data_IF_604154353260
#
_entry.id   IF_604154353260
#
_cell.length_a   1.000
_cell.length_b   1.000
_cell.length_c   1.000
_cell.angle_alpha   90.00
_cell.angle_beta   90.00
_cell.angle_gamma   90.00
#
_symmetry.space_group_name_H-M   'P 1'
#
loop_
_entity.id
_entity.type
_entity.pdbx_description
1 polymer ?
#
# COMPACT_ATOMS: atom_id res chain seq x y z
N UNK A 1 -37.04 24.51 -23.94
CA UNK A 1 -36.32 24.09 -22.47
C UNK A 1 -34.94 23.22 -23.62
N UNK A 2 -33.91 24.02 -22.98
CA UNK A 2 -32.80 23.70 -22.73
C UNK A 2 -32.36 22.98 -23.70
N UNK A 3 -31.29 23.76 -24.65
CA UNK A 3 -29.97 23.54 -24.87
C UNK A 3 -28.98 22.68 -23.77
N UNK A 4 -28.11 21.81 -24.32
CA UNK A 4 -27.15 21.65 -23.10
C UNK A 4 -25.52 21.08 -23.90
N UNK A 5 -24.52 21.80 -23.91
CA UNK A 5 -23.32 21.51 -24.55
C UNK A 5 -22.52 20.30 -25.45
N UNK A 6 -21.72 21.06 -26.41
CA UNK A 6 -20.56 21.42 -26.29
C UNK A 6 -19.83 20.38 -26.42
N UNK A 7 -18.81 20.17 -27.11
CA UNK A 7 -17.20 19.98 -27.42
C UNK A 7 -16.54 19.04 -26.74
N UNK A 8 -16.46 18.11 -27.86
CA UNK A 8 -15.16 17.33 -28.13
C UNK A 8 -14.33 17.92 -28.95
N UNK A 9 -12.98 17.41 -27.69
CA UNK A 9 -11.72 18.23 -28.03
C UNK A 9 -11.06 18.29 -29.16
N UNK A 10 -10.61 19.16 -30.31
CA UNK A 10 -9.78 18.84 -31.72
C UNK A 10 -8.88 18.09 -31.26
N UNK A 11 -7.95 18.52 -29.94
CA UNK A 11 -6.50 17.89 -30.11
C UNK A 11 -7.06 15.74 -30.02
N UNK A 12 -7.84 15.47 -29.68
CA UNK A 12 -7.89 13.92 -29.86
C UNK A 12 -7.85 13.34 -31.35
N UNK A 13 -8.97 14.31 -32.51
CA UNK A 13 -9.35 13.70 -33.84
C UNK A 13 -7.66 13.57 -34.02
N UNK A 14 -6.93 14.58 -34.13
CA UNK A 14 -5.63 14.82 -34.47
C UNK A 14 -4.34 13.80 -34.10
N UNK A 15 -4.24 13.20 -33.08
CA UNK A 15 -4.09 11.96 -32.56
C UNK A 15 -4.77 10.37 -33.28
N UNK A 16 -5.45 10.20 -33.14
CA UNK A 16 -6.02 9.32 -34.17
C UNK A 16 -5.83 9.39 -35.34
N UNK A 17 -5.68 10.60 -36.16
CA UNK A 17 -5.20 10.39 -37.50
C UNK A 17 -3.78 9.73 -37.41
N UNK A 18 -2.97 10.49 -36.58
CA UNK A 18 -1.45 10.59 -36.49
C UNK A 18 -1.49 8.73 -36.01
N UNK A 19 -1.84 8.13 -34.93
CA UNK A 19 -1.82 6.67 -35.40
C UNK A 19 -2.30 5.73 -36.59
N UNK A 20 -3.25 6.22 -37.12
CA UNK A 20 -3.53 5.77 -38.30
C UNK A 20 -2.54 5.70 -39.56
N UNK A 21 -1.76 6.82 -39.70
CA UNK A 21 -1.22 7.11 -41.01
C UNK A 21 0.27 6.22 -40.58
N UNK A 22 0.57 5.63 -39.51
CA UNK A 22 1.76 4.81 -38.42
C UNK A 22 1.68 3.64 -38.61
N UNK A 23 0.32 3.36 -39.03
CA UNK A 23 -0.50 1.50 -39.11
C UNK A 23 0.26 1.36 -40.74
N UNK A 24 -0.18 2.64 -41.47
CA UNK A 24 -0.23 1.86 -43.09
C UNK A 24 0.66 1.92 -43.58
N UNK A 25 2.08 2.23 -42.89
CA UNK A 25 3.27 2.31 -43.32
C UNK A 25 4.10 0.83 -43.32
N UNK A 26 3.74 0.49 -41.88
CA UNK A 26 4.19 -1.11 -41.66
C UNK A 26 3.89 -2.25 -42.21
N UNK A 27 2.77 -1.55 -43.09
CA UNK A 27 1.70 -2.73 -43.43
C UNK A 27 2.37 -2.58 -45.26
N UNK A 28 3.45 -1.69 -45.88
CA UNK A 28 3.33 -1.65 -46.90
C UNK A 28 5.00 -1.65 -47.01
N UNK A 29 6.13 -2.13 -45.80
CA UNK A 29 7.43 -2.50 -46.71
C UNK A 29 7.54 -4.10 -46.26
N UNK A 30 6.45 -4.66 -45.86
CA UNK A 30 6.41 -6.28 -45.94
C UNK A 30 6.05 -7.05 -47.65
N UNK A 31 5.86 -5.98 -48.19
CA UNK A 31 5.83 -6.49 -49.42
C UNK A 31 6.95 -6.47 -50.73
N UNK A 32 7.84 -6.29 -50.73
CA UNK A 32 9.28 -6.23 -51.28
C UNK A 32 10.02 -6.91 -51.07
N UNK A 33 10.18 -8.42 -51.07
CA UNK A 33 11.27 -9.02 -50.84
C UNK A 33 10.67 -10.52 -51.23
N UNK A 34 10.12 -10.85 -52.16
CA UNK A 34 9.79 -12.01 -53.07
C UNK A 34 9.86 -12.04 -54.48
N UNK A 35 11.13 -11.36 -54.87
CA UNK A 35 11.13 -12.25 -56.37
C UNK A 35 11.85 -14.13 -56.44
N UNK A 36 11.71 -15.17 -57.23
CA UNK A 36 11.91 -15.88 -58.29
C UNK A 36 11.39 -16.49 -58.20
N UNK A 37 11.01 -17.51 -59.78
CA UNK A 37 11.19 -18.36 -60.56
C UNK A 37 10.33 -19.47 -59.95
N UNK A 38 9.99 -20.14 -60.49
CA UNK A 38 9.11 -21.79 -60.52
C UNK A 38 8.17 -22.33 -59.83
N UNK A 39 7.37 -23.14 -60.04
CA UNK A 39 6.72 -24.45 -60.09
C UNK A 39 6.68 -24.91 -58.36
N UNK A 40 5.59 -24.14 -57.56
CA UNK A 40 4.54 -25.43 -57.52
C UNK A 40 3.29 -25.00 -56.78
N UNK A 41 2.19 -25.55 -57.64
CA UNK A 41 0.72 -25.22 -57.47
C UNK A 41 0.18 -25.94 -55.89
N UNK A 42 -0.54 -25.17 -55.06
CA UNK A 42 -1.12 -25.24 -53.41
C UNK A 42 -0.76 -24.97 -52.43
N UNK A 43 -1.51 -24.49 -51.46
CA UNK A 43 -1.18 -23.68 -49.93
C UNK A 43 -0.67 -22.32 -49.88
N UNK A 44 -2.47 -21.34 -50.12
CA UNK A 44 -2.72 -20.46 -48.93
C UNK A 44 -3.78 -21.06 -48.54
N UNK A 45 -4.62 -21.88 -48.61
CA UNK A 45 -5.61 -22.00 -47.88
C UNK A 45 -5.63 -23.42 -46.70
N UNK A 46 -4.62 -23.83 -46.73
CA UNK A 46 -4.49 -24.87 -45.67
C UNK A 46 -3.92 -24.18 -44.38
N UNK A 47 -3.01 -22.84 -44.51
CA UNK A 47 -2.74 -22.52 -43.59
C UNK A 47 -3.62 -21.61 -42.24
N UNK A 48 -4.52 -21.25 -43.11
CA UNK A 48 -5.87 -19.92 -42.40
C UNK A 48 -6.45 -21.27 -41.72
N UNK A 49 -6.70 -22.79 -42.82
CA UNK A 49 -7.93 -23.28 -41.87
C UNK A 49 -6.97 -24.11 -40.57
N UNK A 50 -5.70 -24.18 -40.52
CA UNK A 50 -5.26 -24.61 -39.20
C UNK A 50 -5.36 -23.62 -38.07
N UNK A 51 -4.70 -22.12 -38.67
CA UNK A 51 -5.09 -21.53 -37.84
C UNK A 51 -6.62 -21.21 -36.89
N UNK A 52 -7.30 -21.65 -37.54
CA UNK A 52 -9.06 -21.41 -37.35
C UNK A 52 -9.30 -22.72 -36.59
N UNK A 53 -8.72 -24.02 -36.88
CA UNK A 53 -8.86 -25.40 -35.97
C UNK A 53 -8.28 -24.97 -34.84
N UNK A 54 -6.88 -24.00 -34.23
CA UNK A 54 -5.58 -24.02 -33.21
C UNK A 54 -7.24 -23.00 -32.42
N UNK A 55 -7.74 -22.17 -33.29
CA UNK A 55 -8.49 -21.08 -31.93
C UNK A 55 -9.67 -21.90 -31.73
N UNK A 56 -10.06 -22.72 -32.54
CA UNK A 56 -11.33 -23.33 -32.20
C UNK A 56 -11.13 -24.53 -30.87
N UNK A 57 -9.47 -25.17 -30.70
CA UNK A 57 -9.68 -25.97 -29.74
C UNK A 57 -9.10 -25.08 -28.68
N UNK A 58 -8.24 -23.75 -28.60
CA UNK A 58 -8.25 -23.26 -27.44
C UNK A 58 -9.32 -22.36 -26.85
N UNK A 59 -10.62 -22.13 -27.79
CA UNK A 59 -11.94 -21.83 -27.16
C UNK A 59 -12.46 -22.77 -26.93
N UNK A 60 -12.49 -23.79 -27.17
CA UNK A 60 -12.83 -25.08 -26.07
C UNK A 60 -11.91 -25.39 -25.03
N UNK A 61 -11.06 -25.47 -24.43
CA UNK A 61 -10.29 -25.39 -23.81
C UNK A 61 -10.67 -24.33 -22.69
N UNK A 62 -11.04 -22.95 -22.98
CA UNK A 62 -11.26 -22.15 -22.05
C UNK A 62 -12.94 -22.14 -21.46
N UNK A 63 -13.65 -22.85 -22.55
CA UNK A 63 -14.96 -23.16 -22.11
C UNK A 63 -15.02 -24.29 -20.54
N UNK A 64 -14.10 -25.24 -21.03
CA UNK A 64 -13.86 -26.56 -20.50
C UNK A 64 -13.32 -25.50 -18.80
N UNK A 65 -12.44 -24.69 -18.68
CA UNK A 65 -11.78 -24.47 -17.43
C UNK A 65 -13.16 -23.63 -17.09
N UNK A 66 -13.84 -22.21 -18.02
CA UNK A 66 -14.99 -21.85 -17.28
C UNK A 66 -16.04 -22.89 -16.49
N UNK A 67 -16.26 -23.91 -17.19
CA UNK A 67 -17.33 -24.71 -16.42
C UNK A 67 -16.43 -25.56 -15.14
N UNK A 68 -15.43 -25.66 -15.28
CA UNK A 68 -14.90 -26.44 -13.62
C UNK A 68 -14.24 -25.09 -12.66
N UNK A 69 -14.62 -23.85 -12.82
CA UNK A 69 -14.62 -22.75 -11.63
C UNK A 69 -16.56 -22.72 -11.71
N UNK A 70 -17.06 -22.67 -12.64
CA UNK A 70 -18.53 -22.81 -11.77
C UNK A 70 -19.26 -23.65 -11.31
N UNK A 71 -18.37 -25.31 -11.18
CA UNK A 71 -18.49 -26.32 -10.53
C UNK A 71 -17.69 -26.25 -9.15
N UNK A 72 -16.67 -25.33 -9.53
CA UNK A 72 -16.22 -24.88 -7.53
C UNK A 72 -16.64 -23.90 -7.09
N UNK A 73 -17.92 -23.18 -7.85
CA UNK A 73 -18.39 -22.11 -7.01
C UNK A 73 -20.20 -22.90 -6.67
N UNK A 74 -20.47 -23.70 -7.05
CA UNK A 74 -21.65 -24.65 -6.92
C UNK A 74 -21.40 -25.71 -5.84
N UNK A 75 -20.50 -25.95 -5.03
CA UNK A 75 -20.33 -27.22 -4.05
C UNK A 75 -20.61 -26.39 -2.73
N UNK A 76 -21.71 -26.84 -2.28
CA UNK A 76 -22.32 -26.21 -1.15
C UNK A 76 -21.72 -27.01 0.22
N UNK A 77 -21.20 -25.78 1.01
CA UNK A 77 -20.29 -26.03 2.19
C UNK A 77 -20.89 -27.29 3.39
N UNK A 78 -20.65 -28.40 3.42
CA UNK A 78 -21.52 -29.34 3.97
C UNK A 78 -21.12 -28.71 5.41
N UNK A 79 -22.63 -28.86 5.85
CA UNK A 79 -22.94 -28.62 7.19
C UNK A 79 -22.14 -29.05 8.50
N UNK A 80 -21.30 -28.72 9.76
CA UNK A 80 -21.13 -28.46 10.80
C UNK A 80 -21.66 -28.62 11.56
N UNK A 81 -22.29 -30.25 12.53
CA UNK A 81 -23.09 -29.92 13.40
C UNK A 81 -22.23 -29.52 14.96
N UNK A 82 -23.67 -28.81 15.62
CA UNK A 82 -22.85 -27.92 16.84
C UNK A 82 -22.50 -28.87 17.86
N UNK A 83 -21.34 -28.55 18.26
CA UNK A 83 -20.82 -28.91 19.42
C UNK A 83 -21.50 -28.36 21.07
N UNK A 84 -21.41 -28.94 21.90
CA UNK A 84 -22.10 -27.87 23.41
C UNK A 84 -21.12 -26.39 23.71
N UNK A 85 -22.54 -25.76 24.02
CA UNK A 85 -22.31 -24.35 24.47
C UNK A 85 -21.82 -24.25 25.45
N UNK A 86 -20.40 -23.54 25.87
CA UNK A 86 -20.49 -22.72 27.72
C UNK A 86 -21.05 -21.30 27.17
N UNK A 87 -21.55 -21.37 28.54
CA UNK A 87 -21.98 -19.67 28.70
C UNK A 87 -21.24 -18.48 28.13
N UNK A 88 -22.34 -17.57 27.32
CA UNK A 88 -21.73 -16.14 27.17
C UNK A 88 -21.01 -14.96 28.28
N UNK A 89 -20.06 -15.09 27.80
CA UNK A 89 -19.44 -13.82 27.80
C UNK A 89 -19.63 -12.98 26.78
N UNK A 90 -20.05 -12.18 26.32
CA UNK A 90 -19.96 -11.50 25.23
C UNK A 90 -19.14 -10.24 25.49
N UNK A 91 -18.51 -10.62 24.29
CA UNK A 91 -17.34 -9.57 24.24
C UNK A 91 -17.59 -9.67 22.89
N UNK A 92 -18.12 -8.30 22.55
CA UNK A 92 -17.87 -8.21 21.14
C UNK A 92 -16.54 -7.73 20.54
N UNK A 93 -16.52 -8.32 19.16
CA UNK A 93 -15.14 -8.90 18.64
C UNK A 93 -14.73 -7.11 18.29
N UNK A 94 -15.67 -5.95 18.29
CA UNK A 94 -14.94 -4.82 17.56
C UNK A 94 -14.86 -3.61 18.59
N UNK A 95 -15.32 -3.96 20.02
CA UNK A 95 -15.34 -3.04 21.07
C UNK A 95 -13.73 -2.14 21.03
N UNK A 96 -13.41 -1.39 21.25
CA UNK A 96 -12.04 -0.43 21.83
C UNK A 96 -11.69 -1.24 22.86
N UNK A 97 -10.43 -1.68 22.59
CA UNK A 97 -9.60 -2.55 24.10
C UNK A 97 -9.34 -1.32 25.35
N UNK A 98 -9.44 -1.69 26.33
CA UNK A 98 -8.73 -1.06 27.27
C UNK A 98 -7.75 -0.54 27.27
N UNK A 99 -7.31 0.88 27.72
CA UNK A 99 -5.49 0.98 28.13
C UNK A 99 -5.74 2.04 29.22
N UNK A 100 -4.18 1.03 30.06
CA UNK A 100 -3.82 1.57 30.97
C UNK A 100 -2.22 1.83 31.20
N UNK A 101 -1.48 2.59 30.61
CA UNK A 101 0.37 2.76 30.63
C UNK A 101 0.45 3.64 32.01
N UNK A 102 1.67 3.13 32.85
CA UNK A 102 1.44 4.15 33.91
C UNK A 102 2.16 5.61 33.20
N UNK A 103 3.01 5.39 32.26
CA UNK A 103 4.20 6.54 32.18
C UNK A 103 4.25 7.35 31.44
N UNK A 104 2.66 7.47 30.47
CA UNK A 104 1.95 8.32 29.44
C UNK A 104 1.70 9.89 29.70
N UNK A 105 1.37 10.09 30.98
CA UNK A 105 0.50 10.79 31.41
C UNK A 105 1.74 12.38 31.34
N UNK A 106 1.12 12.92 30.71
CA UNK A 106 1.59 14.45 30.33
C UNK A 106 2.67 14.47 29.28
N UNK A 107 2.61 13.34 28.54
CA UNK A 107 3.19 12.79 27.56
C UNK A 107 2.87 14.13 25.90
N UNK A 108 3.58 14.41 25.71
CA UNK A 108 2.97 15.01 23.65
C UNK A 108 2.52 13.72 23.03
N UNK A 109 1.47 13.68 22.95
CA UNK A 109 0.88 12.10 22.33
C UNK A 109 -0.02 11.32 23.05
N UNK A 110 -0.26 11.62 24.21
CA UNK A 110 -0.80 10.66 25.42
C UNK A 110 -2.16 10.20 24.61
N UNK A 111 -3.02 11.32 23.99
CA UNK A 111 -4.16 11.22 24.03
C UNK A 111 -3.84 9.89 22.00
N UNK A 112 -3.18 10.12 21.25
CA UNK A 112 -3.18 9.41 20.19
C UNK A 112 -2.18 7.98 21.11
N UNK A 113 -1.59 7.87 21.85
CA UNK A 113 -1.00 6.50 22.39
C UNK A 113 -2.65 5.74 22.96
N UNK A 114 -3.22 6.13 23.74
CA UNK A 114 -4.48 5.69 24.19
C UNK A 114 -5.06 5.27 23.01
N UNK A 115 -5.33 6.09 22.07
CA UNK A 115 -6.63 5.50 20.64
C UNK A 115 -5.56 4.70 19.90
N UNK A 116 -4.36 4.51 19.75
CA UNK A 116 -3.73 3.64 18.83
C UNK A 116 -3.41 1.98 19.57
N UNK A 117 -3.60 2.09 21.00
CA UNK A 117 -3.70 1.33 21.91
C UNK A 117 -5.33 0.44 22.11
N UNK A 118 -6.30 1.55 21.87
CA UNK A 118 -7.46 0.80 21.77
C UNK A 118 -7.77 0.23 20.71
N UNK A 119 -7.44 0.77 19.30
CA UNK A 119 -7.35 0.03 17.91
C UNK A 119 -6.47 -1.49 17.92
N UNK A 120 -5.49 -1.58 19.06
CA UNK A 120 -4.59 -2.49 18.63
C UNK A 120 -3.52 -2.25 18.57
N UNK A 121 -3.18 -1.50 18.11
CA UNK A 121 -1.62 -1.03 17.42
C UNK A 121 -0.48 -2.10 18.17
N UNK A 122 0.01 -1.42 19.64
CA UNK A 122 0.50 -2.17 20.32
C UNK A 122 0.52 -3.39 20.76
N UNK A 123 1.55 -4.41 21.67
CA UNK A 123 1.84 -5.36 21.83
C UNK A 123 1.14 -5.48 22.77
N UNK A 124 1.06 -4.51 24.26
CA UNK A 124 0.51 -4.44 25.16
C UNK A 124 0.25 -3.39 25.68
N UNK A 125 -1.67 -2.89 26.46
CA UNK A 125 -2.21 -1.91 26.03
C UNK A 125 -1.78 -1.93 27.49
N UNK A 126 -0.83 -1.80 28.66
CA UNK A 126 -0.66 -1.54 30.37
C UNK A 126 0.79 -1.87 30.33
N UNK A 127 0.80 -1.33 31.59
CA UNK A 127 2.56 -0.75 32.27
C UNK A 127 3.51 0.31 31.79
N UNK A 128 4.54 0.22 31.22
CA UNK A 128 5.45 1.48 30.58
C UNK A 128 5.32 1.10 28.85
N UNK A 129 5.04 2.34 28.79
CA UNK A 129 4.67 2.76 27.21
C UNK A 129 6.49 3.02 26.33
N UNK A 130 6.95 3.56 27.57
CA UNK A 130 8.43 3.79 27.33
C UNK A 130 8.69 5.55 26.08
N UNK A 131 7.50 6.50 26.58
CA UNK A 131 7.48 6.91 25.37
C UNK A 131 8.69 7.80 24.44
N UNK A 132 9.82 7.99 25.46
CA UNK A 132 11.09 8.34 24.82
C UNK A 132 12.22 7.56 24.51
N UNK A 133 11.94 6.49 24.58
CA UNK A 133 12.57 5.62 24.16
C UNK A 133 12.65 5.66 22.35
N UNK A 134 13.77 5.00 21.78
CA UNK A 134 14.00 5.64 20.47
C UNK A 134 13.26 4.10 19.98
N UNK A 135 12.39 4.01 18.37
CA UNK A 135 11.54 3.11 17.79
C UNK A 135 12.53 2.33 16.98
N UNK A 136 13.02 1.25 16.84
CA UNK A 136 13.35 0.25 15.67
C UNK A 136 12.44 0.57 14.65
N UNK A 137 13.35 -0.44 13.41
CA UNK A 137 12.68 0.01 12.34
C UNK A 137 11.85 -1.21 11.90
N UNK A 138 11.49 -2.34 13.23
CA UNK A 138 10.85 -3.36 12.69
C UNK A 138 9.20 -3.01 13.53
N UNK A 139 9.65 -2.55 14.55
CA UNK A 139 8.78 -1.65 15.13
C UNK A 139 7.35 -0.58 14.79
N UNK A 140 8.25 0.15 14.51
CA UNK A 140 7.50 1.09 13.65
C UNK A 140 6.74 0.72 12.36
N UNK A 141 7.51 -0.92 11.58
CA UNK A 141 6.74 -1.38 10.13
C UNK A 141 5.63 -2.09 10.82
N UNK A 142 5.66 -2.62 12.44
CA UNK A 142 4.37 -3.29 12.52
C UNK A 142 3.47 -2.44 13.14
N UNK A 143 3.66 -1.06 13.48
CA UNK A 143 2.57 -0.44 14.04
C UNK A 143 2.27 0.35 12.88
N UNK A 144 3.00 0.34 11.80
CA UNK A 144 2.45 1.63 10.86
C UNK A 144 1.42 0.68 9.62
N UNK A 145 1.43 -0.66 9.49
CA UNK A 145 0.38 -1.82 9.32
C UNK A 145 -0.69 -2.05 10.26
N UNK A 146 -0.55 -2.41 11.43
CA UNK A 146 -1.70 -2.13 12.42
C UNK A 146 -2.55 -1.12 12.29
N UNK A 147 -1.68 0.26 12.79
CA UNK A 147 -3.08 1.30 12.16
C UNK A 147 -3.69 1.78 11.20
N UNK A 148 -2.85 1.10 10.18
CA UNK A 148 -3.86 1.58 8.28
C UNK A 148 -4.76 0.03 8.50
N UNK A 149 -4.72 -1.00 9.08
CA UNK A 149 -5.73 -1.92 8.61
C UNK A 149 -6.78 -1.36 9.79
N UNK A 150 -6.35 -1.01 10.92
CA UNK A 150 -7.26 -0.82 11.78
C UNK A 150 -8.46 0.46 11.53
N UNK A 151 -7.76 1.40 10.57
CA UNK A 151 -8.48 2.70 10.38
C UNK A 151 -9.29 2.24 9.27
N UNK A 152 -8.40 1.24 8.17
CA UNK A 152 -9.54 0.98 6.66
C UNK A 152 -9.55 -0.62 7.05
N UNK A 153 -10.70 -0.87 8.06
CA UNK A 153 -11.07 -2.46 7.87
C UNK A 153 -12.11 -2.66 6.98
N UNK A 154 -11.93 -3.62 6.17
CA UNK A 154 -12.92 -3.91 5.43
C UNK A 154 -12.89 -3.58 3.91
N UNK A 155 -11.27 -2.28 3.63
CA UNK A 155 -11.23 -1.98 2.14
C UNK A 155 -10.01 -2.56 1.75
N UNK A 156 -10.22 -3.60 1.04
CA UNK A 156 -9.64 -4.62 0.36
C UNK A 156 -7.93 -3.71 -0.60
N UNK A 157 -8.63 -2.27 -1.14
CA UNK A 157 -7.28 -1.56 -1.47
C UNK A 157 -6.96 -0.63 -0.71
N UNK A 158 -6.92 -0.85 0.62
CA UNK A 158 -5.91 0.05 1.89
C UNK A 158 -5.65 -0.54 2.67
N UNK A 159 -5.94 -2.10 2.86
CA UNK A 159 -5.45 -2.94 3.86
C UNK A 159 -4.53 -3.45 3.50
N UNK A 160 -3.97 -3.88 4.05
CA UNK A 160 -2.09 -4.60 3.83
C UNK A 160 -2.06 -5.81 4.66
N UNK A 161 -2.19 -6.92 3.43
CA UNK A 161 -1.90 -8.11 3.77
C UNK A 161 -0.86 -8.65 4.52
N UNK A 162 -0.95 -8.98 5.54
CA UNK A 162 0.16 -9.48 6.17
C UNK A 162 0.74 -11.23 5.70
N UNK A 163 1.70 -10.97 5.49
CA UNK A 163 2.70 -12.19 4.85
C UNK A 163 2.91 -13.30 5.60
N UNK A 164 2.38 -14.59 5.75
CA UNK A 164 1.96 -15.82 6.55
C UNK A 164 3.39 -16.71 6.54
N UNK A 165 3.41 -16.66 5.23
CA UNK A 165 4.52 -17.85 4.55
C UNK A 165 5.79 -17.09 3.38
N UNK A 166 6.07 -17.57 2.69
CA UNK A 166 7.06 -17.04 1.39
C UNK A 166 8.47 -16.94 1.31
N UNK A 167 8.67 -16.47 0.19
CA UNK A 167 10.56 -16.22 0.47
C UNK A 167 10.56 -14.69 0.81
N UNK A 168 11.38 -14.26 1.58
CA UNK A 168 11.68 -13.00 2.20
C UNK A 168 11.81 -12.01 1.17
N UNK A 169 11.66 -11.18 0.75
CA UNK A 169 12.16 -9.70 0.20
C UNK A 169 13.61 -9.30 1.01
N UNK A 170 13.47 -9.62 2.40
CA UNK A 170 14.75 -9.00 3.11
C UNK A 170 15.35 -10.10 3.67
N UNK A 171 17.18 -10.86 3.41
CA UNK A 171 17.73 -11.79 3.45
C UNK A 171 17.69 -11.14 5.57
N UNK A 172 17.57 -10.68 5.92
CA UNK A 172 17.85 -10.48 7.27
C UNK A 172 16.30 -10.35 7.98
N UNK A 173 15.31 -10.80 7.59
CA UNK A 173 14.16 -10.62 8.00
C UNK A 173 13.34 -12.01 7.27
N UNK A 174 13.97 -13.34 8.03
CA UNK A 174 13.35 -14.34 7.79
C UNK A 174 11.61 -14.56 8.20
N UNK A 175 10.87 -15.49 7.94
CA UNK A 175 9.83 -15.67 8.08
C UNK A 175 9.56 -16.13 9.81
N UNK A 176 10.64 -16.41 10.30
CA UNK A 176 10.74 -16.70 11.67
C UNK A 176 10.81 -15.80 12.56
N UNK A 177 11.16 -14.29 11.81
CA UNK A 177 10.93 -12.99 12.66
C UNK A 177 9.89 -12.68 12.73
N UNK A 178 9.61 -12.47 14.37
CA UNK A 178 8.33 -11.25 14.49
C UNK A 178 7.34 -10.93 13.64
N UNK A 179 8.86 -9.83 13.61
CA UNK A 179 7.88 -8.67 12.30
C UNK A 179 7.91 -8.78 10.87
N UNK A 180 8.17 -10.11 10.63
CA UNK A 180 7.82 -10.53 9.12
C UNK A 180 6.63 -10.61 8.46
N UNK A 181 5.64 -10.46 9.14
CA UNK A 181 4.37 -10.51 8.05
C UNK A 181 3.50 -8.80 7.98
N UNK A 182 4.27 -8.29 8.95
CA UNK A 182 4.15 -6.38 8.27
C UNK A 182 5.33 -6.44 7.59
N UNK A 183 6.64 -6.20 7.46
CA UNK A 183 7.44 -5.91 6.88
C UNK A 183 7.15 -6.65 5.48
N UNK A 184 7.32 -7.89 5.51
CA UNK A 184 7.30 -8.29 3.97
C UNK A 184 5.83 -7.87 3.66
N UNK A 185 4.50 -7.98 4.38
CA UNK A 185 3.22 -7.39 3.90
C UNK A 185 3.54 -5.54 3.07
N UNK A 186 4.52 -5.12 3.40
CA UNK A 186 4.59 -3.62 3.33
C UNK A 186 5.38 -3.83 1.87
N UNK A 187 6.16 -4.94 1.45
CA UNK A 187 6.66 -4.94 0.17
C UNK A 187 6.16 -5.45 -0.81
N UNK A 188 5.63 -6.65 -0.27
CA UNK A 188 4.46 -7.50 -1.08
C UNK A 188 3.38 -6.10 -1.85
N UNK A 189 2.99 -5.11 -0.55
CA UNK A 189 2.02 -4.27 -1.23
C UNK A 189 2.78 -2.86 -2.23
N UNK A 190 4.50 -3.42 -2.48
CA UNK A 190 4.94 -2.74 -3.33
C UNK A 190 5.84 -1.22 -2.71
N UNK A 191 5.41 -0.88 -1.47
CA UNK A 191 5.59 0.53 -0.69
C UNK A 191 7.31 -0.04 -0.52
N UNK A 192 7.94 1.18 -0.95
CA UNK A 192 9.45 1.62 -0.44
C UNK A 192 9.85 1.97 0.94
N UNK A 193 9.89 0.40 1.42
CA UNK A 193 10.41 1.01 3.04
C UNK A 193 11.61 0.21 3.20
N UNK A 194 12.48 0.24 2.79
CA UNK A 194 14.15 -0.20 2.89
C UNK A 194 14.87 0.89 1.92
N UNK A 195 16.45 1.00 2.32
CA UNK A 195 17.27 1.55 1.84
C UNK A 195 17.90 0.57 1.19
N UNK A 196 17.71 -0.89 1.28
CA UNK A 196 18.48 -1.61 0.29
C UNK A 196 17.77 -2.88 0.30
N UNK A 197 17.84 -3.06 -1.36
CA UNK A 197 17.06 -4.11 -1.74
C UNK A 197 17.31 -5.77 -1.07
N UNK A 198 18.22 -6.08 -0.24
CA UNK A 198 18.31 -7.24 -0.03
C UNK A 198 18.33 -7.35 1.62
N UNK A 199 18.20 -5.88 2.09
CA UNK A 199 18.61 -5.68 4.09
C UNK A 199 17.34 -5.02 4.23
N UNK A 200 16.41 -5.18 5.70
CA UNK A 200 15.62 -4.24 5.78
C UNK A 200 16.45 -3.79 7.38
N UNK A 201 17.63 -4.54 7.96
CA UNK A 201 17.99 -3.71 8.93
C UNK A 201 17.04 -3.51 10.47
N UNK A 202 16.14 -4.62 10.70
CA UNK A 202 15.17 -4.20 11.48
C UNK A 202 15.04 -3.82 12.57
N UNK A 203 16.48 -3.89 13.73
CA UNK A 203 16.82 -3.47 14.83
C UNK A 203 17.50 -2.22 15.07
N UNK A 204 17.83 -1.42 14.00
CA UNK A 204 18.46 -0.27 13.61
C UNK A 204 17.37 0.72 14.12
N UNK A 205 17.72 1.62 15.14
CA UNK A 205 16.95 2.63 15.31
C UNK A 205 16.56 3.53 13.98
N UNK A 206 15.19 4.00 14.25
CA UNK A 206 14.91 4.66 12.89
C UNK A 206 14.74 6.38 12.89
N UNK A 207 15.39 6.61 12.19
CA UNK A 207 15.60 8.14 11.61
C UNK A 207 14.55 9.05 11.78
N UNK A 208 14.60 10.64 11.45
CA UNK A 208 13.28 11.03 11.10
C UNK A 208 13.20 10.91 9.73
N UNK A 209 14.49 11.21 8.76
CA UNK A 209 14.14 11.02 7.17
C UNK A 209 13.37 9.56 6.97
N UNK A 210 14.05 8.64 7.73
CA UNK A 210 13.45 7.18 7.27
C UNK A 210 12.33 7.20 7.55
N UNK A 211 11.76 7.27 8.86
CA UNK A 211 10.44 7.44 9.24
C UNK A 211 9.50 8.48 8.33
N UNK A 212 9.95 9.68 8.01
CA UNK A 212 8.75 9.82 6.58
C UNK A 212 8.65 9.40 5.15
N UNK A 213 10.28 9.22 5.09
CA UNK A 213 10.29 7.89 3.39
C UNK A 213 8.96 6.96 3.86
N UNK A 214 9.01 5.96 5.16
CA UNK A 214 8.28 4.62 5.06
C UNK A 214 6.44 5.67 5.21
N UNK A 215 6.65 6.48 5.82
CA UNK A 215 5.07 7.24 6.09
C UNK A 215 4.37 7.40 4.94
N UNK A 216 5.18 8.48 4.05
CA UNK A 216 5.15 8.98 2.85
C UNK A 216 4.53 8.17 1.56
N UNK A 217 5.27 6.89 1.43
CA UNK A 217 5.37 5.30 0.82
C UNK A 217 3.52 5.08 0.78
N UNK A 218 3.41 4.75 2.53
CA UNK A 218 2.15 4.47 2.51
C UNK A 218 0.90 5.22 2.54
N UNK A 219 1.34 6.78 3.14
CA UNK A 219 0.18 7.75 2.81
C UNK A 219 -0.23 8.01 1.21
N UNK A 220 0.76 7.85 0.76
CA UNK A 220 0.77 8.21 -0.89
C UNK A 220 0.25 7.13 -2.02
N UNK A 221 0.28 5.93 -1.61
CA UNK A 221 0.21 4.50 -2.10
C UNK A 221 0.65 4.78 -3.55
N UNK A 222 1.57 5.51 -4.01
CA UNK A 222 2.37 5.00 -5.64
C UNK A 222 3.83 5.00 -5.43
N UNK A 223 4.27 4.53 -5.97
CA UNK A 223 5.86 4.59 -6.03
C UNK A 223 6.73 5.76 -5.66
N UNK A 224 7.84 5.94 -4.71
CA UNK A 224 7.67 7.04 -4.31
C UNK A 224 8.87 7.29 -5.70
N UNK A 225 9.58 6.88 -6.39
CA UNK A 225 10.00 6.97 -7.60
C UNK A 225 9.18 7.72 -8.71
N UNK A 226 7.86 8.25 -8.33
CA UNK A 226 6.90 8.81 -9.77
C UNK A 226 7.31 9.91 -9.15
N UNK A 227 7.26 10.59 -7.78
CA UNK A 227 8.29 11.70 -7.87
C UNK A 227 9.46 12.36 -8.07
N UNK A 228 9.49 12.74 -9.23
CA UNK A 228 10.83 13.32 -9.37
C UNK A 228 10.70 14.78 -9.15
N UNK A 229 10.67 14.85 -7.56
CA UNK A 229 10.83 15.92 -6.94
C UNK A 229 12.50 16.73 -6.68
N UNK A 230 12.23 18.56 -7.05
CA UNK A 230 14.15 18.46 -6.59
C UNK A 230 14.37 18.58 -5.19
N UNK A 231 15.72 19.14 -4.83
CA UNK A 231 15.86 18.64 -3.73
C UNK A 231 14.74 19.33 -2.62
N UNK A 232 14.29 18.65 -1.16
CA UNK A 232 13.40 19.07 -0.43
C UNK A 232 14.14 20.21 0.11
N UNK A 233 12.96 21.66 0.46
CA UNK A 233 13.51 22.65 1.15
C UNK A 233 12.11 22.76 2.32
N UNK A 234 12.67 23.88 3.07
CA UNK A 234 11.82 24.59 4.31
C UNK A 234 12.46 24.52 5.61
N UNK A 235 13.90 24.18 5.73
CA UNK A 235 14.78 23.45 7.11
C UNK A 235 15.75 24.20 6.38
N UNK A 236 16.49 24.84 7.91
CA UNK A 236 17.77 25.58 7.78
C UNK A 236 19.13 23.82 7.77
N UNK A 237 18.85 23.21 7.65
CA UNK A 237 19.53 21.77 7.11
C UNK A 237 18.99 20.84 6.54
N UNK A 238 18.30 21.24 5.19
CA UNK A 238 17.93 20.19 4.03
C UNK A 238 18.75 19.70 3.66
N UNK A 239 20.21 20.58 3.63
CA UNK A 239 21.32 19.89 3.11
C UNK A 239 21.69 19.06 3.37
N UNK A 240 21.46 18.31 4.70
CA UNK A 240 21.49 16.80 5.45
C UNK A 240 20.65 16.25 5.25
N UNK A 241 19.96 16.28 4.47
CA UNK A 241 18.58 15.28 3.92
C UNK A 241 19.56 14.03 2.86
N UNK A 242 19.65 12.96 3.35
CA UNK A 242 19.97 11.86 2.04
C UNK A 242 19.25 12.11 1.30
N UNK A 243 19.79 12.15 -0.25
CA UNK A 243 19.40 12.04 -1.31
C UNK A 243 18.51 11.02 -1.82
N UNK A 244 18.76 10.01 -1.29
CA UNK A 244 17.38 8.69 -1.88
C UNK A 244 16.29 8.86 -0.91
N UNK A 245 16.38 10.01 0.36
CA UNK A 245 14.60 10.08 0.32
C UNK A 245 14.23 11.73 0.23
N UNK A 246 15.06 11.91 -0.56
CA UNK A 246 14.58 13.49 -1.37
C UNK A 246 12.86 13.33 -1.91
N UNK A 247 12.86 12.42 -2.60
CA UNK A 247 11.03 12.04 -3.15
C UNK A 247 10.17 12.16 -2.23
N UNK A 248 10.39 11.37 -0.86
CA UNK A 248 9.26 11.31 -0.05
C UNK A 248 9.30 12.59 0.78
N UNK A 249 10.22 13.15 1.31
CA UNK A 249 10.55 14.70 1.67
C UNK A 249 10.01 15.53 1.12
N UNK A 250 10.10 15.53 -0.68
CA UNK A 250 9.18 16.52 -1.41
C UNK A 250 8.26 16.78 -1.50
N UNK A 251 7.59 15.37 -0.98
CA UNK A 251 6.37 14.68 -0.94
C UNK A 251 5.53 15.40 0.36
N UNK A 252 6.30 14.84 1.30
CA UNK A 252 5.72 15.53 2.84
C UNK A 252 5.86 17.29 2.57
N UNK A 253 6.42 18.39 2.13
CA UNK A 253 6.69 19.27 2.04
C UNK A 253 5.79 20.02 1.13
N UNK A 254 5.59 19.35 -0.05
CA UNK A 254 4.93 19.72 -0.94
C UNK A 254 3.66 20.02 -0.97
N UNK A 255 3.44 18.82 -0.89
CA UNK A 255 1.81 17.63 -1.37
C UNK A 255 1.05 17.72 -0.18
N UNK A 256 1.87 17.70 1.13
CA UNK A 256 0.83 17.45 2.27
C UNK A 256 1.17 18.48 3.01
N UNK A 257 2.02 19.38 2.69
CA UNK A 257 2.12 20.93 3.48
C UNK A 257 2.76 20.14 4.71
N UNK A 258 3.34 19.44 4.74
CA UNK A 258 4.37 19.31 6.02
C UNK A 258 3.11 18.55 6.93
N UNK A 259 2.17 17.89 6.79
CA UNK A 259 0.85 17.15 7.62
C UNK A 259 1.97 15.99 8.25
N UNK A 260 2.57 15.40 8.02
CA UNK A 260 3.05 14.41 9.13
C UNK A 260 4.51 15.10 9.85
N UNK A 261 5.26 15.75 9.41
CA UNK A 261 6.32 16.54 10.32
C UNK A 261 5.54 17.94 10.79
N UNK A 262 4.21 18.46 11.08
CA UNK A 262 3.68 19.13 11.68
C UNK A 262 2.93 18.55 13.07
N UNK A 263 2.33 17.40 12.64
CA UNK A 263 1.80 16.56 13.59
C UNK A 263 2.91 15.97 14.61
N UNK A 264 3.63 15.70 14.13
CA UNK A 264 5.14 14.47 14.88
C UNK A 264 5.61 15.81 15.49
N UNK A 265 6.21 16.79 15.09
CA UNK A 265 7.17 17.64 15.58
C UNK A 265 6.94 18.87 15.68
N UNK A 266 5.64 19.22 15.50
CA UNK A 266 5.09 20.56 15.24
C UNK A 266 5.93 21.81 14.28
N UNK A 267 6.09 22.78 14.49
CA UNK A 267 6.79 23.64 13.81
C UNK A 267 8.28 24.01 13.73
N UNK A 268 8.73 23.15 12.95
CA UNK A 268 10.03 23.07 12.65
C UNK A 268 11.24 23.78 11.98
N UNK A 269 12.19 24.96 12.51
CA UNK A 269 12.68 25.38 11.81
C UNK A 269 14.44 24.97 11.24
N UNK A 270 14.48 23.18 11.74
CA UNK A 270 15.78 22.31 11.74
C UNK A 270 14.90 21.15 12.35
N UNK A 271 14.98 20.41 10.64
CA UNK A 271 14.53 19.01 10.56
C UNK A 271 15.23 18.09 11.58
N UNK A 272 16.74 18.21 11.60
CA UNK A 272 17.88 16.95 12.18
C UNK A 272 17.12 15.39 11.23
N UNK A 273 17.45 15.16 9.90
CA UNK A 273 17.15 13.86 9.38
C UNK A 273 17.44 13.02 10.00
N UNK A 274 18.82 12.75 10.00
CA UNK A 274 19.42 11.45 11.12
C UNK A 274 18.94 11.08 12.50
N UNK A 275 18.15 12.64 13.35
CA UNK A 275 18.07 12.24 14.96
C UNK A 275 16.80 11.11 14.82
N UNK A 276 17.17 10.12 15.82
CA UNK A 276 16.36 8.61 16.50
C UNK A 276 14.78 9.57 16.82
N UNK A 277 13.75 8.51 16.17
CA UNK A 277 12.51 9.34 16.50
C UNK A 277 12.02 7.78 17.67
N UNK A 278 11.87 9.17 18.34
CA UNK A 278 11.08 8.61 19.68
C UNK A 278 10.20 7.58 19.80
N UNK A 279 9.50 6.38 20.38
CA UNK A 279 8.23 6.12 20.08
C UNK A 279 6.84 7.02 20.40
N UNK A 280 6.50 7.77 21.10
CA UNK A 280 6.13 9.40 21.07
C UNK A 280 5.65 9.72 19.90
N UNK A 281 7.26 10.55 19.28
CA UNK A 281 6.73 10.45 18.02
C UNK A 281 6.27 10.11 16.52
N UNK A 282 6.89 8.33 17.28
CA UNK A 282 6.14 7.37 16.19
C UNK A 282 4.71 7.55 16.34
N UNK A 283 4.45 7.21 17.23
CA UNK A 283 2.62 7.39 17.16
C UNK A 283 2.03 8.90 17.22
N UNK A 284 2.40 9.96 17.24
CA UNK A 284 2.34 10.96 16.84
C UNK A 284 1.87 10.91 14.73
N UNK A 285 3.54 10.37 14.33
CA UNK A 285 3.05 10.04 12.73
C UNK A 285 1.87 9.15 12.43
N UNK A 286 1.79 8.24 12.70
CA UNK A 286 0.93 7.19 12.41
C UNK A 286 -0.43 7.46 13.06
N UNK A 287 -0.77 8.14 14.01
CA UNK A 287 -1.44 8.70 14.49
C UNK A 287 -3.45 9.00 13.55
N UNK A 288 -2.64 9.44 11.78
CA UNK A 288 -3.66 9.54 11.10
C UNK A 288 -2.96 8.88 9.49
N UNK A 289 -3.52 8.49 8.88
CA UNK A 289 -3.17 7.94 7.80
C UNK A 289 -3.96 8.60 6.33
N UNK A 290 -3.15 8.45 5.27
CA UNK A 290 -3.49 9.12 3.95
C UNK A 290 -3.70 8.43 2.90
N UNK A 291 -4.75 8.90 2.23
CA UNK A 291 -5.41 7.57 1.36
C UNK A 291 -5.62 7.74 0.19
N UNK A 292 -4.88 8.76 -0.34
CA UNK A 292 -4.88 9.75 -1.49
C UNK A 292 -6.12 10.18 -2.58
N UNK A 293 -7.16 10.18 -1.53
CA UNK A 293 -8.44 10.51 -1.89
C UNK A 293 -9.47 11.16 -1.25
N UNK A 294 -9.36 11.02 0.14
CA UNK A 294 -10.42 11.47 1.26
C UNK A 294 -9.12 12.23 2.47
N UNK A 295 -7.61 12.51 1.81
CA UNK A 295 -7.20 12.96 2.80
C UNK A 295 -6.49 12.10 3.75
N UNK A 296 -6.23 12.61 4.86
CA UNK A 296 -5.90 12.02 6.12
C UNK A 296 -7.75 11.32 6.79
N UNK A 297 -7.14 9.70 7.25
CA UNK A 297 -8.31 9.35 8.24
C UNK A 297 -7.54 9.23 10.06
N UNK A 298 -8.25 9.65 10.84
CA UNK A 298 -7.24 9.81 11.93
C UNK A 298 -8.06 8.60 12.67
N UNK A 299 -6.46 8.41 14.07
CA UNK A 299 -6.83 7.39 14.88
C UNK A 299 -8.32 7.30 15.65
N UNK A 300 -8.50 8.52 15.96
CA UNK A 300 -9.77 9.18 16.34
C UNK A 300 -11.19 8.40 15.59
N UNK A 301 -11.27 8.98 14.79
CA UNK A 301 -12.34 8.83 13.72
C UNK A 301 -12.47 7.48 13.94
N UNK A 302 -11.40 6.39 13.74
CA UNK A 302 -11.59 5.16 13.72
C UNK A 302 -12.59 4.00 15.17
N UNK A 303 -11.42 5.29 16.24
CA UNK A 303 -12.15 4.36 17.69
C UNK A 303 -13.16 5.17 17.89
N UNK A 304 -13.67 6.11 17.63
CA UNK A 304 -15.34 6.67 17.23
C UNK A 304 -16.45 5.74 16.46
N UNK A 305 -15.96 5.58 15.47
CA UNK A 305 -16.36 4.18 14.67
C UNK A 305 -16.89 2.76 14.96
N UNK A 306 -15.40 2.79 15.89
CA UNK A 306 -15.63 1.42 16.63
C UNK A 306 -16.74 1.45 17.66
N UNK A 307 -16.80 2.24 18.72
CA UNK A 307 -17.57 2.87 19.53
C UNK A 307 -18.86 2.66 18.70
N UNK A 308 -19.41 3.51 18.16
CA UNK A 308 -20.38 3.37 17.26
C UNK A 308 -20.93 1.63 16.83
N UNK A 309 -19.87 0.72 16.28
CA UNK A 309 -20.56 -0.37 16.05
C UNK A 309 -20.32 -1.68 16.94
N UNK A 310 -19.98 -0.98 18.67
CA UNK A 310 -20.26 -1.77 19.63
C UNK A 310 -21.74 -1.27 20.39
N UNK A 311 -22.34 -0.40 20.11
CA UNK A 311 -23.83 -0.58 20.47
C UNK A 311 -24.32 -1.29 20.10
N UNK A 312 -25.24 -1.72 21.28
CA UNK A 312 -26.61 -2.90 21.30
C UNK A 312 -27.76 -2.54 20.07
#
# INVERSE_FOLDING_TARGET
>A
MFNCLKTVDANQSNRLKKKLRSLSLLVLLLASSFWLSSCKKEQPVNRFQEEINQLKTENAKLRAEVDQLKTQLDNPVAQLSPSPTPKPVAVAPNAPKPVAFEDIKGVLGEKQIIQLGQLGVFDSTSGNFDPKAPITRAEFARWLVRTNNAIFPGSSDKTIRLSEAGKATFSDVPPTHPDFPYIQGLANAGYSISDDEKTFKPEQILTREQMLAMKVALDHRVPLESYKGGAPGGWTDSNKISKKYWPAIYVESVFQNNANISRTFGALKTLNPQAPVTRSEAVLSISAIGDNVAGFTTAEEAVEKLEQQSLP
#
